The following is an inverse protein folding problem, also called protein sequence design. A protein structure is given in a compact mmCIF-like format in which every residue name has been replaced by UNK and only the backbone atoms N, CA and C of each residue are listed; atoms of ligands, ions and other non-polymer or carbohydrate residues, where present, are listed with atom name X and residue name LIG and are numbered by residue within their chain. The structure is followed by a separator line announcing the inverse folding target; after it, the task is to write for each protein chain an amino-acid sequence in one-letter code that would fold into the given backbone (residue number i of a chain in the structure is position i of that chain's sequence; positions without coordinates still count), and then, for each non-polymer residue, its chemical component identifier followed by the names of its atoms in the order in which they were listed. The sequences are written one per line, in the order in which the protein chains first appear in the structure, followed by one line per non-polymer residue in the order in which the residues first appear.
data_IF_913898985380
#
_entry.id   IF_913898985380
#
_cell.length_a   1.000
_cell.length_b   1.000
_cell.length_c   1.000
_cell.angle_alpha   90.00
_cell.angle_beta   90.00
_cell.angle_gamma   90.00
#
_symmetry.space_group_name_H-M   'P 1'
#
loop_
_entity.id
_entity.type
_entity.pdbx_description
1 polymer ?
#
# COMPACT_ATOMS: atom_id res chain seq x y z
N UNK A 1 -15.92 -99.55 -26.84
CA UNK A 1 -15.93 -98.16 -28.13
C UNK A 1 -16.36 -97.23 -26.95
N UNK A 2 -15.60 -96.50 -26.72
CA UNK A 2 -15.36 -94.98 -27.36
C UNK A 2 -16.47 -94.21 -27.50
N UNK A 3 -16.81 -92.78 -27.09
CA UNK A 3 -15.94 -91.76 -27.10
C UNK A 3 -15.89 -90.90 -26.31
N UNK A 4 -14.95 -90.34 -25.43
CA UNK A 4 -14.74 -89.01 -25.61
C UNK A 4 -14.66 -87.43 -25.75
N UNK A 5 -14.42 -86.68 -25.28
CA UNK A 5 -15.14 -85.58 -25.82
C UNK A 5 -15.95 -84.18 -25.77
N UNK A 6 -15.70 -83.83 -24.24
CA UNK A 6 -15.93 -81.66 -24.16
C UNK A 6 -15.26 -81.53 -23.00
N UNK A 7 -13.89 -81.42 -22.36
CA UNK A 7 -13.45 -80.78 -21.62
C UNK A 7 -14.17 -79.34 -21.47
N UNK A 8 -15.00 -78.08 -21.33
CA UNK A 8 -15.11 -76.85 -21.07
C UNK A 8 -14.15 -76.40 -20.10
N UNK A 9 -12.80 -75.99 -21.21
CA UNK A 9 -11.61 -75.64 -20.75
C UNK A 9 -12.59 -73.74 -20.85
N UNK A 10 -12.12 -72.93 -19.47
CA UNK A 10 -12.62 -71.46 -19.66
C UNK A 10 -12.36 -70.68 -18.42
N UNK A 11 -11.35 -71.17 -17.90
CA UNK A 11 -10.88 -70.22 -16.18
C UNK A 11 -9.77 -69.68 -16.56
N UNK A 12 -9.73 -68.48 -17.17
CA UNK A 12 -8.57 -67.78 -17.03
C UNK A 12 -7.29 -67.48 -16.20
N UNK A 13 -6.35 -68.40 -16.82
CA UNK A 13 -5.54 -68.98 -15.82
C UNK A 13 -4.63 -67.95 -16.44
N UNK A 14 -4.55 -66.85 -15.67
CA UNK A 14 -3.43 -65.84 -15.06
C UNK A 14 -3.17 -66.30 -13.66
N UNK A 15 -1.52 -66.80 -13.30
CA UNK A 15 -1.06 -67.39 -11.78
C UNK A 15 -1.60 -65.67 -11.16
N UNK A 16 -1.18 -65.81 -9.57
CA UNK A 16 -1.40 -64.37 -8.81
C UNK A 16 -0.15 -63.78 -9.18
N UNK A 17 0.85 -64.48 -9.38
CA UNK A 17 2.41 -64.15 -9.93
C UNK A 17 2.68 -63.43 -10.70
N UNK A 18 1.79 -63.63 -12.25
CA UNK A 18 1.61 -62.91 -13.54
C UNK A 18 0.81 -61.98 -13.56
N UNK A 19 -0.07 -61.78 -12.69
CA UNK A 19 -1.08 -60.75 -12.53
C UNK A 19 -0.61 -59.54 -11.61
N UNK A 20 0.39 -59.78 -9.84
CA UNK A 20 1.06 -59.18 -9.90
C UNK A 20 2.56 -58.59 -10.39
N UNK A 21 3.25 -59.24 -11.28
CA UNK A 21 4.14 -58.67 -12.21
C UNK A 21 3.51 -57.75 -13.23
N UNK A 22 2.48 -58.05 -13.58
CA UNK A 22 1.87 -56.80 -14.67
C UNK A 22 1.87 -55.65 -13.79
N UNK A 23 1.26 -55.70 -12.52
CA UNK A 23 1.01 -54.30 -12.06
C UNK A 23 2.28 -53.74 -10.96
N UNK A 24 3.08 -54.50 -11.48
CA UNK A 24 4.27 -53.91 -10.53
C UNK A 24 5.08 -53.32 -12.06
N UNK A 25 5.28 -53.72 -13.04
CA UNK A 25 5.56 -53.22 -13.90
C UNK A 25 4.71 -51.75 -14.47
N UNK A 26 3.30 -51.89 -14.11
CA UNK A 26 2.86 -50.94 -14.46
C UNK A 26 3.01 -49.64 -13.38
N UNK A 27 3.32 -50.32 -12.02
CA UNK A 27 3.88 -48.80 -10.99
C UNK A 27 5.21 -48.49 -11.74
N UNK A 28 6.33 -49.38 -11.97
CA UNK A 28 7.55 -49.09 -12.26
C UNK A 28 7.33 -48.55 -13.64
N UNK A 29 6.69 -48.27 -14.84
CA UNK A 29 6.19 -47.28 -15.65
C UNK A 29 5.96 -45.78 -15.07
N UNK A 30 4.98 -45.94 -14.21
CA UNK A 30 3.77 -44.78 -13.58
C UNK A 30 5.63 -43.87 -12.92
N UNK A 31 6.02 -44.78 -12.26
CA UNK A 31 7.02 -44.18 -11.50
C UNK A 31 7.98 -43.22 -12.35
N UNK A 32 8.17 -43.97 -13.28
CA UNK A 32 9.26 -43.30 -14.41
C UNK A 32 8.60 -42.52 -15.70
N UNK A 33 7.34 -41.99 -15.43
CA UNK A 33 6.71 -40.97 -16.02
C UNK A 33 6.43 -39.69 -15.05
N UNK A 34 7.21 -39.77 -13.63
CA UNK A 34 6.63 -38.88 -12.91
C UNK A 34 6.88 -37.42 -13.55
N UNK A 35 8.41 -37.69 -13.98
CA UNK A 35 8.70 -36.28 -14.70
C UNK A 35 7.69 -35.68 -15.97
N UNK A 36 7.28 -36.15 -16.68
CA UNK A 36 6.26 -36.06 -17.47
C UNK A 36 5.00 -35.30 -17.75
N UNK A 37 4.26 -35.77 -15.93
CA UNK A 37 3.65 -34.92 -15.30
C UNK A 37 3.13 -33.27 -15.51
N UNK A 38 2.34 -32.78 -15.78
CA UNK A 38 2.13 -31.45 -15.57
C UNK A 38 1.99 -30.91 -14.58
N UNK A 39 2.06 -29.75 -14.46
CA UNK A 39 1.74 -28.81 -12.91
C UNK A 39 3.47 -28.55 -12.65
N UNK A 40 3.23 -26.93 -12.61
CA UNK A 40 4.19 -25.99 -12.95
C UNK A 40 4.40 -26.39 -11.59
N UNK A 41 5.93 -25.08 -11.24
CA UNK A 41 7.09 -25.39 -10.05
C UNK A 41 5.94 -25.69 -8.99
N UNK A 42 5.07 -25.84 -8.27
CA UNK A 42 3.96 -26.04 -7.39
C UNK A 42 3.88 -27.60 -7.23
N UNK A 43 4.40 -27.92 -6.00
CA UNK A 43 4.25 -29.32 -5.39
C UNK A 43 2.75 -29.79 -5.24
N UNK A 44 1.89 -28.65 -4.74
CA UNK A 44 0.31 -28.94 -4.93
C UNK A 44 -0.16 -29.79 -6.25
N UNK A 45 0.20 -28.77 -7.12
CA UNK A 45 -0.51 -28.95 -8.43
C UNK A 45 -0.39 -30.44 -9.08
N UNK A 46 1.03 -30.64 -9.06
CA UNK A 46 2.01 -31.55 -9.47
C UNK A 46 1.41 -32.97 -8.77
N UNK A 47 1.07 -32.51 -7.51
CA UNK A 47 0.44 -34.46 -6.64
C UNK A 47 -0.91 -34.50 -7.39
N UNK A 48 -1.19 -33.51 -7.12
CA UNK A 48 -2.67 -33.68 -7.29
C UNK A 48 -3.22 -34.08 -9.57
N UNK A 49 -2.43 -33.74 -9.79
CA UNK A 49 -2.00 -34.27 -11.47
C UNK A 49 -1.62 -35.86 -11.15
N UNK A 50 -0.66 -35.86 -10.53
CA UNK A 50 0.11 -37.54 -10.27
C UNK A 50 -1.09 -38.65 -9.69
N UNK A 51 -1.91 -38.02 -9.14
CA UNK A 51 -3.21 -38.55 -8.34
C UNK A 51 -4.27 -38.83 -9.44
N UNK A 52 -4.61 -37.97 -10.09
CA UNK A 52 -5.87 -38.00 -11.08
C UNK A 52 -4.86 -38.81 -12.24
N UNK A 53 -3.43 -39.09 -13.05
CA UNK A 53 -3.08 -39.82 -13.46
C UNK A 53 -2.98 -40.95 -13.02
N UNK A 54 -2.91 -41.32 -12.18
CA UNK A 54 -2.53 -43.18 -11.14
C UNK A 54 -4.57 -43.33 -11.10
N UNK A 55 -5.70 -42.99 -10.39
CA UNK A 55 -6.59 -43.96 -10.79
C UNK A 55 -6.70 -43.40 -12.38
N UNK A 56 -6.76 -42.32 -13.61
CA UNK A 56 -6.91 -42.95 -14.40
C UNK A 56 -6.64 -43.86 -15.26
N UNK A 57 -5.02 -44.62 -14.67
CA UNK A 57 -4.84 -45.83 -15.13
C UNK A 57 -5.52 -47.40 -14.21
N UNK A 58 -6.23 -47.10 -12.99
CA UNK A 58 -6.98 -47.88 -12.81
C UNK A 58 -8.22 -48.27 -13.13
N UNK A 59 -8.87 -49.26 -14.12
CA UNK A 59 -9.92 -49.29 -14.06
C UNK A 59 -10.91 -50.31 -13.32
N UNK A 60 -12.45 -50.50 -13.16
CA UNK A 60 -12.60 -51.28 -12.59
C UNK A 60 -13.06 -52.91 -13.31
N UNK A 61 -12.43 -52.39 -14.77
CA UNK A 61 -12.60 -53.87 -15.58
C UNK A 61 -10.86 -54.66 -15.63
N UNK A 62 -10.65 -53.85 -15.10
CA UNK A 62 -8.75 -54.55 -14.92
C UNK A 62 -8.17 -54.76 -13.79
N UNK A 63 -9.04 -54.71 -12.60
CA UNK A 63 -8.66 -54.85 -11.43
C UNK A 63 -8.58 -55.74 -10.63
N UNK A 64 -6.89 -56.25 -10.44
CA UNK A 64 -6.99 -57.58 -9.59
C UNK A 64 -8.31 -58.07 -8.46
N UNK A 65 -8.54 -59.44 -8.50
CA UNK A 65 -9.21 -59.95 -7.32
C UNK A 65 -8.91 -58.86 -6.15
N UNK A 66 -9.85 -59.05 -5.10
CA UNK A 66 -9.48 -57.92 -3.42
C UNK A 66 -9.02 -59.01 -2.53
N UNK A 67 -8.66 -60.02 -2.79
CA UNK A 67 -7.68 -60.81 -2.14
C UNK A 67 -6.49 -61.67 -3.11
N UNK A 68 -5.99 -60.79 -4.30
CA UNK A 68 -5.21 -60.76 -4.74
C UNK A 68 -3.84 -59.97 -4.02
N UNK A 69 -2.37 -60.19 -4.31
CA UNK A 69 -1.17 -59.37 -3.60
C UNK A 69 -1.33 -58.20 -4.77
N UNK A 70 -1.86 -58.55 -5.82
CA UNK A 70 -1.50 -57.23 -6.99
C UNK A 70 -2.50 -55.79 -6.66
N UNK A 71 -4.06 -56.45 -6.12
CA UNK A 71 -4.92 -55.72 -5.09
C UNK A 71 -3.98 -54.71 -4.02
N UNK A 72 -2.91 -55.22 -3.51
CA UNK A 72 -2.61 -54.56 -2.08
C UNK A 72 -1.66 -53.47 -3.31
N UNK A 73 -1.03 -54.03 -4.01
CA UNK A 73 0.11 -52.97 -4.81
C UNK A 73 -0.65 -51.28 -5.27
N UNK A 74 -2.10 -51.58 -5.67
CA UNK A 74 -2.77 -50.45 -6.04
C UNK A 74 -3.17 -49.79 -4.58
N UNK A 75 -4.15 -50.54 -3.28
CA UNK A 75 -4.01 -49.62 -2.29
C UNK A 75 -3.29 -49.04 -1.51
N UNK A 76 -1.96 -49.44 -1.71
CA UNK A 76 -0.63 -49.03 -0.60
C UNK A 76 -0.11 -47.62 -1.98
N UNK A 77 -0.17 -48.15 -2.71
CA UNK A 77 -0.07 -46.71 -4.12
C UNK A 77 -0.78 -45.65 -3.65
N UNK A 78 -2.20 -45.85 -4.15
CA UNK A 78 -3.31 -44.90 -3.73
C UNK A 78 -3.13 -44.07 -2.27
N UNK A 79 -2.84 -44.90 -0.69
CA UNK A 79 -2.65 -44.19 0.30
C UNK A 79 -1.33 -43.42 0.26
N UNK A 80 -0.34 -43.70 -0.30
CA UNK A 80 1.29 -43.14 -0.43
C UNK A 80 0.76 -41.86 -1.16
N UNK A 81 0.46 -41.54 -2.15
CA UNK A 81 -0.39 -40.62 -2.90
C UNK A 81 -1.18 -39.59 -1.79
N UNK A 82 -1.87 -40.17 -1.05
CA UNK A 82 -2.93 -39.46 -0.27
C UNK A 82 -2.07 -38.70 0.78
N UNK A 83 -0.69 -39.44 0.98
CA UNK A 83 -0.42 -38.82 2.28
C UNK A 83 0.79 -37.74 1.79
N UNK A 84 1.36 -38.18 0.44
CA UNK A 84 1.57 -37.03 -0.45
C UNK A 84 1.17 -35.62 -0.44
N UNK A 85 -0.24 -35.96 -0.62
CA UNK A 85 -0.92 -34.95 -1.26
C UNK A 85 -1.39 -33.82 0.04
N UNK A 86 -1.49 -34.59 1.28
CA UNK A 86 -1.50 -34.27 2.47
C UNK A 86 -0.58 -33.18 2.64
N UNK A 87 0.81 -33.84 2.51
CA UNK A 87 1.93 -33.42 3.13
C UNK A 87 2.03 -32.29 2.09
N UNK A 88 2.05 -31.92 0.95
CA UNK A 88 2.27 -31.14 -0.19
C UNK A 88 1.54 -29.66 0.56
N UNK A 89 -0.20 -30.06 0.80
CA UNK A 89 -0.92 -29.30 1.39
C UNK A 89 -1.06 -28.44 2.54
N UNK A 90 -0.42 -29.18 3.67
CA UNK A 90 0.46 -28.56 4.77
C UNK A 90 1.56 -27.78 4.24
N UNK A 91 2.31 -28.36 3.35
CA UNK A 91 3.79 -27.39 3.73
C UNK A 91 3.32 -26.24 2.70
N UNK A 92 2.09 -26.40 1.84
CA UNK A 92 1.83 -24.70 1.16
C UNK A 92 1.10 -23.83 2.00
N UNK A 93 0.75 -24.49 2.83
CA UNK A 93 -0.89 -23.46 3.70
C UNK A 93 0.35 -22.89 5.22
N UNK A 94 0.93 -24.25 5.60
CA UNK A 94 1.67 -23.58 6.97
C UNK A 94 3.62 -22.75 6.75
N UNK A 95 3.92 -23.08 5.31
CA UNK A 95 4.93 -22.35 5.46
C UNK A 95 5.26 -20.96 5.01
N UNK A 96 5.02 -19.91 5.75
CA UNK A 96 4.71 -18.62 5.32
C UNK A 96 5.70 -17.76 4.14
N UNK A 97 7.09 -18.41 4.39
CA UNK A 97 8.22 -18.02 3.46
C UNK A 97 8.33 -19.25 2.09
N UNK A 98 7.88 -18.63 0.51
CA UNK A 98 7.78 -19.56 0.00
C UNK A 98 8.95 -19.94 -0.45
N UNK A 99 9.97 -19.32 -0.15
CA UNK A 99 11.28 -20.25 -0.40
C UNK A 99 11.90 -21.23 0.23
N UNK A 100 11.22 -21.55 1.74
CA UNK A 100 11.34 -22.28 1.98
C UNK A 100 10.61 -23.16 2.27
N UNK A 101 9.27 -23.52 1.57
CA UNK A 101 8.48 -24.47 0.64
C UNK A 101 8.77 -25.22 0.00
N UNK A 102 8.40 -27.04 0.51
CA UNK A 102 9.31 -28.21 -0.68
C UNK A 102 8.97 -27.29 -1.81
N UNK A 103 9.82 -27.47 -2.72
CA UNK A 103 10.14 -27.87 -4.43
C UNK A 103 9.29 -28.69 -5.03
N UNK A 104 8.97 -28.73 -6.16
CA UNK A 104 8.03 -29.76 -7.30
C UNK A 104 9.05 -30.96 -6.99
N UNK A 105 10.54 -31.33 -7.31
CA UNK A 105 11.72 -31.74 -7.67
C UNK A 105 11.74 -32.43 -6.32
N UNK A 106 12.30 -31.89 -4.78
CA UNK A 106 11.60 -32.36 -3.59
C UNK A 106 10.55 -33.47 -3.56
N UNK A 107 9.47 -32.80 -3.64
CA UNK A 107 7.74 -33.81 -3.66
C UNK A 107 8.06 -34.99 -4.62
N UNK A 108 8.65 -34.81 -5.89
CA UNK A 108 8.61 -35.74 -6.63
C UNK A 108 9.46 -36.59 -6.58
N UNK A 109 10.96 -36.56 -5.85
CA UNK A 109 11.65 -37.28 -5.45
C UNK A 109 11.04 -38.40 -3.93
N UNK A 110 10.57 -37.50 -3.18
CA UNK A 110 9.82 -38.05 -2.36
C UNK A 110 8.82 -39.20 -2.36
N UNK A 111 7.96 -38.81 -3.63
CA UNK A 111 7.29 -39.41 -3.86
C UNK A 111 7.30 -40.51 -5.03
N UNK A 112 8.55 -40.41 -5.63
CA UNK A 112 9.01 -41.78 -6.54
C UNK A 112 9.76 -42.58 -5.49
N UNK A 113 10.35 -42.03 -4.25
CA UNK A 113 10.88 -43.22 -3.42
C UNK A 113 9.67 -43.67 -3.16
N UNK A 114 9.06 -43.26 -2.22
CA UNK A 114 7.99 -43.74 -1.83
C UNK A 114 7.07 -44.96 -2.53
N UNK A 115 6.80 -44.78 -3.72
CA UNK A 115 6.23 -45.73 -4.65
C UNK A 115 6.85 -46.18 -4.73
N UNK A 116 8.26 -46.62 -4.99
CA UNK A 116 9.18 -47.69 -5.43
C UNK A 116 9.42 -48.51 -3.83
N UNK A 117 9.14 -48.12 -2.79
CA UNK A 117 8.96 -48.96 -1.41
C UNK A 117 8.27 -49.92 -1.80
N UNK A 118 6.92 -49.42 -1.99
CA UNK A 118 5.66 -50.19 -2.60
C UNK A 118 6.41 -51.46 -3.84
N UNK A 119 6.44 -51.04 -4.75
CA UNK A 119 7.59 -52.18 -5.67
C UNK A 119 8.30 -52.49 -5.23
N UNK A 120 9.54 -52.23 -4.43
CA UNK A 120 10.10 -53.30 -4.08
C UNK A 120 9.85 -54.25 -3.01
N UNK A 121 8.65 -53.85 -1.79
CA UNK A 121 7.86 -55.07 -1.40
C UNK A 121 7.28 -56.02 -1.81
N UNK A 122 6.17 -55.82 -3.14
CA UNK A 122 5.99 -56.11 -4.00
C UNK A 122 6.71 -57.49 -4.93
N UNK A 123 7.96 -57.16 -5.31
CA UNK A 123 8.96 -57.60 -5.80
C UNK A 123 9.79 -58.90 -4.97
N UNK A 124 9.86 -58.43 -3.57
CA UNK A 124 10.67 -59.39 -2.88
C UNK A 124 9.23 -60.27 -2.27
N UNK A 125 8.15 -60.34 -2.81
CA UNK A 125 6.86 -61.25 -2.54
C UNK A 125 7.15 -62.28 -3.58
N UNK A 126 7.74 -61.80 -4.87
CA UNK A 126 7.70 -62.77 -5.49
C UNK A 126 8.93 -63.49 -5.29
N UNK A 127 9.92 -62.87 -5.35
CA UNK A 127 11.89 -63.78 -5.16
C UNK A 127 11.36 -64.29 -4.06
N UNK A 128 10.48 -63.98 -2.77
CA UNK A 128 10.94 -65.02 -1.31
C UNK A 128 9.71 -66.18 -1.39
N UNK A 129 8.51 -65.37 -0.93
CA UNK A 129 6.90 -66.37 -0.19
C UNK A 129 6.07 -64.62 -0.75
N UNK A 130 5.19 -65.05 -1.35
CA UNK A 130 4.15 -64.71 -1.56
C UNK A 130 3.01 -64.59 -0.53
N UNK A 131 2.69 -63.29 0.21
CA UNK A 131 1.43 -63.23 1.15
C UNK A 131 0.23 -63.81 0.94
N UNK A 132 -0.22 -64.87 1.81
CA UNK A 132 -1.53 -65.54 1.48
C UNK A 132 -2.56 -64.31 1.92
N UNK A 133 -3.56 -65.00 1.37
CA UNK A 133 -5.22 -64.20 1.10
C UNK A 133 -4.93 -63.58 2.19
N UNK A 134 -5.22 -64.49 3.53
CA UNK A 134 -5.49 -63.83 4.84
C UNK A 134 -4.84 -62.58 4.97
N UNK A 135 -3.23 -62.55 5.20
CA UNK A 135 -1.91 -61.35 5.32
C UNK A 135 -2.51 -60.01 4.11
N UNK A 136 -3.24 -60.67 2.91
CA UNK A 136 -3.62 -59.78 1.64
C UNK A 136 -4.93 -58.99 2.57
N UNK A 137 -5.79 -59.91 2.99
CA UNK A 137 -6.97 -59.13 3.67
C UNK A 137 -6.81 -58.12 4.80
N UNK A 138 -5.55 -58.74 5.71
CA UNK A 138 -5.90 -57.70 6.96
C UNK A 138 -5.25 -56.53 6.43
N UNK A 139 -3.65 -56.90 5.54
CA UNK A 139 -3.24 -55.77 5.23
C UNK A 139 -3.81 -54.45 4.33
N UNK A 140 -5.06 -54.70 3.67
CA UNK A 140 -5.86 -54.22 2.69
C UNK A 140 -6.98 -53.39 3.85
N UNK A 141 -6.99 -53.51 4.88
CA UNK A 141 -8.11 -53.42 5.79
C UNK A 141 -7.23 -52.27 6.62
N UNK A 142 -5.91 -52.46 6.61
CA UNK A 142 -5.07 -51.83 7.88
C UNK A 142 -4.64 -50.53 6.58
N UNK A 143 -4.65 -50.56 5.08
CA UNK A 143 -3.87 -49.79 4.39
C UNK A 143 -5.31 -48.92 3.83
N UNK A 144 -6.46 -49.08 4.19
CA UNK A 144 -7.67 -49.00 3.78
C UNK A 144 -8.14 -47.60 5.01
N UNK A 145 -7.72 -48.44 6.43
CA UNK A 145 -7.97 -47.37 7.59
C UNK A 145 -7.00 -46.15 7.63
N UNK A 146 -5.86 -46.49 6.85
CA UNK A 146 -4.51 -45.66 6.94
C UNK A 146 -5.34 -44.72 5.48
N UNK A 147 -5.52 -45.04 4.53
CA UNK A 147 -6.33 -43.99 3.80
C UNK A 147 -7.28 -43.33 3.94
N UNK A 148 -8.24 -44.02 4.45
CA UNK A 148 -9.23 -43.31 4.96
C UNK A 148 -8.78 -41.64 5.85
N UNK A 149 -7.87 -42.26 6.92
CA UNK A 149 -7.70 -41.32 8.17
C UNK A 149 -6.70 -40.06 7.63
N UNK A 150 -6.40 -40.59 6.36
CA UNK A 150 -5.73 -39.63 5.57
C UNK A 150 -6.89 -38.55 4.98
N UNK A 151 -7.39 -39.29 4.54
CA UNK A 151 -8.68 -38.33 3.72
C UNK A 151 -9.20 -37.61 4.98
N UNK A 152 -9.46 -38.21 5.68
CA UNK A 152 -10.11 -37.64 7.33
C UNK A 152 -8.97 -36.85 7.70
N UNK A 153 -7.94 -36.84 7.71
CA UNK A 153 -6.73 -35.52 8.52
C UNK A 153 -7.16 -34.43 6.80
N UNK A 154 -7.52 -34.46 5.41
CA UNK A 154 -7.63 -33.38 4.50
C UNK A 154 -8.32 -32.77 4.64
N UNK A 155 -9.70 -33.68 4.85
CA UNK A 155 -11.05 -32.91 4.86
C UNK A 155 -11.14 -31.60 6.54
N UNK A 156 -10.20 -32.48 7.14
CA UNK A 156 -10.82 -31.75 8.80
C UNK A 156 -9.53 -30.50 8.48
N UNK A 157 -8.40 -30.54 7.98
CA UNK A 157 -7.78 -29.11 7.90
C UNK A 157 -8.21 -28.24 6.68
N UNK A 158 -8.96 -28.65 5.69
CA UNK A 158 -9.91 -27.87 5.07
C UNK A 158 -10.80 -26.95 5.54
N UNK A 159 -11.45 -27.88 6.20
CA UNK A 159 -12.74 -27.54 7.66
C UNK A 159 -11.97 -26.00 8.69
N UNK A 160 -10.73 -26.26 9.16
CA UNK A 160 -10.16 -25.54 10.17
C UNK A 160 -9.84 -24.45 9.29
N UNK A 161 -9.67 -24.72 7.74
CA UNK A 161 -9.14 -23.09 7.21
C UNK A 161 -10.74 -22.57 6.57
N UNK A 162 -11.66 -23.00 6.15
CA UNK A 162 -12.73 -22.29 6.08
C UNK A 162 -13.25 -21.95 7.44
N UNK A 163 -13.13 -22.47 8.79
CA UNK A 163 -13.49 -21.72 10.11
C UNK A 163 -12.93 -19.94 10.08
N UNK A 164 -11.60 -20.81 9.70
CA UNK A 164 -10.26 -19.25 9.77
C UNK A 164 -11.08 -18.17 9.10
N UNK A 165 -11.39 -18.74 7.58
CA UNK A 165 -11.71 -17.52 6.82
C UNK A 165 -12.98 -17.30 7.08
N UNK A 166 -13.92 -17.93 7.66
CA UNK A 166 -15.48 -17.58 8.08
C UNK A 166 -15.33 -16.62 8.93
N UNK A 167 -14.03 -16.99 10.11
CA UNK A 167 -14.10 -15.75 11.35
C UNK A 167 -13.38 -14.58 11.14
N UNK A 168 -12.11 -14.34 9.68
CA UNK A 168 -11.74 -13.32 9.15
C UNK A 168 -12.63 -12.47 8.73
N UNK A 169 -13.56 -12.93 7.52
CA UNK A 169 -15.04 -12.50 7.16
C UNK A 169 -15.74 -11.80 7.84
N UNK A 170 -16.02 -12.52 9.58
CA UNK A 170 -17.20 -11.90 10.08
C UNK A 170 -16.37 -10.57 10.98
N UNK A 171 -15.19 -10.48 11.03
CA UNK A 171 -14.43 -9.10 11.49
C UNK A 171 -13.30 -8.61 10.60
N UNK A 172 -14.22 -7.76 9.27
CA UNK A 172 -13.00 -7.08 8.61
C UNK A 172 -12.08 -5.85 9.14
N UNK A 173 -13.28 -5.39 9.97
CA UNK A 173 -12.54 -3.68 10.58
C UNK A 173 -11.90 -3.32 11.93
N UNK A 174 -11.44 -2.76 11.74
CA UNK A 174 -11.08 -2.70 13.02
C UNK A 174 -9.05 -1.46 13.27
N UNK A 175 -8.79 -1.11 14.39
CA UNK A 175 -7.37 -0.75 14.52
C UNK A 175 -6.25 -1.44 14.48
N UNK A 176 -5.54 -1.57 13.57
CA UNK A 176 -4.03 -2.23 13.54
C UNK A 176 -3.05 -1.27 13.52
N UNK A 177 -2.27 -1.97 14.91
CA UNK A 177 -1.05 -1.44 15.26
C UNK A 177 0.03 -2.19 14.34
N UNK A 178 1.17 -1.54 13.44
CA UNK A 178 2.43 -2.16 13.16
C UNK A 178 3.26 -2.14 13.63
N UNK A 179 4.19 -2.99 14.19
CA UNK A 179 5.11 -2.48 15.25
C UNK A 179 6.32 -3.55 15.13
N UNK A 180 7.72 -3.13 14.91
CA UNK A 180 8.68 -4.08 15.44
C UNK A 180 8.97 -4.23 16.46
N UNK A 181 9.48 -5.24 17.37
CA UNK A 181 9.92 -5.97 18.09
C UNK A 181 11.02 -7.57 17.63
N UNK A 182 12.14 -7.06 17.84
CA UNK A 182 13.40 -7.59 17.42
C UNK A 182 13.75 -8.92 18.40
N UNK A 183 13.04 -8.91 19.18
CA UNK A 183 13.36 -9.88 20.74
C UNK A 183 12.31 -11.21 19.67
N UNK A 184 11.55 -10.84 19.14
CA UNK A 184 10.32 -12.28 18.39
C UNK A 184 10.73 -12.08 17.22
N UNK A 185 10.69 -11.52 16.23
CA UNK A 185 10.36 -11.73 14.25
C UNK A 185 11.72 -9.93 14.29
N UNK A 186 12.58 -10.61 12.90
CA UNK A 186 13.45 -9.24 12.40
C UNK A 186 11.74 -8.35 11.20
N UNK A 187 11.10 -9.79 11.45
CA UNK A 187 9.20 -9.04 10.21
C UNK A 187 8.68 -7.84 11.04
N UNK A 188 7.84 -6.63 10.43
CA UNK A 188 6.95 -6.44 11.06
C UNK A 188 5.87 -6.86 11.81
N UNK A 189 5.23 -6.69 13.05
CA UNK A 189 4.04 -7.23 13.71
C UNK A 189 3.22 -7.09 12.92
N UNK A 190 2.02 -7.61 12.92
CA UNK A 190 0.80 -6.86 12.41
C UNK A 190 -0.17 -7.25 13.62
N UNK A 191 -0.60 -6.45 14.16
CA UNK A 191 -1.75 -6.68 15.12
C UNK A 191 -2.88 -5.13 15.12
N UNK A 192 -4.25 -6.49 15.36
CA UNK A 192 -5.28 -6.02 15.58
C UNK A 192 -5.43 -5.78 17.32
N UNK A 193 -5.39 -4.07 17.24
CA UNK A 193 -5.49 -3.67 18.40
C UNK A 193 -7.54 -3.81 19.24
N UNK A 194 -8.21 -3.90 18.18
CA UNK A 194 -9.90 -3.70 18.16
C UNK A 194 -10.54 -3.90 17.24
N UNK A 195 -11.28 -4.08 17.21
CA UNK A 195 -12.75 -4.28 16.04
C UNK A 195 -13.76 -3.37 16.38
N UNK A 196 -13.92 -2.88 15.19
CA UNK A 196 -15.23 -2.53 14.25
C UNK A 196 -16.22 -2.78 14.00
N UNK A 197 -17.46 -2.25 14.10
CA UNK A 197 -18.14 -2.10 13.45
C UNK A 197 -18.38 -1.21 12.13
N UNK A 198 -18.51 -1.64 10.87
CA UNK A 198 -18.70 -1.23 9.35
C UNK A 198 -19.56 0.37 9.54
N UNK A 199 -20.60 0.76 10.35
CA UNK A 199 -20.67 2.53 10.65
C UNK A 199 -19.24 2.99 11.11
N UNK A 200 -18.42 2.37 12.64
CA UNK A 200 -17.51 3.17 13.17
C UNK A 200 -16.15 2.92 12.12
N UNK A 201 -15.63 1.93 11.59
CA UNK A 201 -14.72 2.07 10.32
C UNK A 201 -14.98 3.43 9.38
N UNK A 202 -16.20 3.08 8.86
CA UNK A 202 -16.56 4.23 7.80
C UNK A 202 -16.35 5.66 8.57
N UNK A 203 -17.24 5.90 9.65
CA UNK A 203 -17.13 6.97 10.68
C UNK A 203 -14.81 7.24 10.56
N UNK A 204 -14.50 6.55 11.01
CA UNK A 204 -12.77 7.14 11.54
C UNK A 204 -12.29 7.60 9.65
N UNK A 205 -12.90 6.73 9.25
CA UNK A 205 -12.15 6.43 7.98
C UNK A 205 -12.48 7.87 6.97
N UNK A 206 -13.74 8.51 6.90
CA UNK A 206 -14.64 10.00 6.68
C UNK A 206 -13.88 11.07 7.94
N UNK A 207 -13.74 10.58 9.01
CA UNK A 207 -13.24 11.90 9.49
C UNK A 207 -12.03 12.18 9.20
N UNK A 208 -10.98 10.90 9.09
CA UNK A 208 -9.68 10.94 9.13
C UNK A 208 -9.65 11.56 7.45
N UNK A 209 -10.02 11.19 6.60
CA UNK A 209 -9.98 11.44 4.88
C UNK A 209 -10.31 13.12 5.08
N UNK A 210 -11.56 13.35 5.97
CA UNK A 210 -11.42 14.69 5.86
C UNK A 210 -10.24 16.09 6.13
N UNK A 211 -9.76 15.31 7.09
CA UNK A 211 -8.87 16.05 7.95
C UNK A 211 -7.27 15.88 6.82
N UNK A 212 -7.14 14.69 6.55
CA UNK A 212 -6.05 14.75 4.93
C UNK A 212 -6.18 15.54 4.14
N UNK A 213 -7.39 15.63 3.34
CA UNK A 213 -7.97 16.71 2.45
C UNK A 213 -7.93 17.95 2.51
N UNK A 214 -7.98 18.40 4.20
CA UNK A 214 -7.92 19.90 4.53
C UNK A 214 -6.77 20.45 4.88
N UNK A 215 -5.76 19.67 5.44
CA UNK A 215 -4.54 19.25 5.43
C UNK A 215 -3.54 19.92 4.08
N UNK A 216 -3.72 18.67 3.89
CA UNK A 216 -2.95 18.36 2.04
C UNK A 216 -3.56 19.72 1.01
N UNK A 217 -4.21 20.46 1.28
CA UNK A 217 -4.90 21.39 0.48
C UNK A 217 -4.79 23.06 1.25
N UNK A 218 -4.21 22.80 2.13
CA UNK A 218 -3.68 24.38 2.86
C UNK A 218 -2.60 24.83 2.19
N UNK A 219 -3.31 25.56 0.74
CA UNK A 219 -2.55 26.40 0.27
C UNK A 219 -1.43 27.79 1.05
N UNK A 220 -2.80 28.11 2.31
CA UNK A 220 -2.23 29.15 2.74
C UNK A 220 -0.57 28.62 3.64
N UNK A 221 -0.53 27.57 4.21
CA UNK A 221 1.26 26.78 4.19
C UNK A 221 2.03 26.93 3.23
N UNK A 222 1.36 26.75 1.97
CA UNK A 222 2.51 26.84 1.07
C UNK A 222 2.66 28.20 0.89
N UNK A 223 2.25 29.42 1.00
CA UNK A 223 2.33 30.94 1.20
C UNK A 223 3.23 31.03 2.20
N UNK A 224 3.10 30.68 3.37
CA UNK A 224 3.48 30.66 4.18
C UNK A 224 5.25 30.31 4.07
N UNK A 225 5.47 28.87 3.69
CA UNK A 225 6.49 28.10 3.23
C UNK A 225 7.51 29.32 2.28
N UNK A 226 6.70 29.95 1.10
CA UNK A 226 7.31 30.37 -0.07
C UNK A 226 7.77 32.18 0.68
N UNK A 227 7.25 32.46 1.95
CA UNK A 227 7.68 33.14 2.70
C UNK A 227 8.53 33.16 3.33
N UNK A 228 8.74 31.98 4.29
CA UNK A 228 9.90 31.78 4.72
C UNK A 228 10.99 31.48 4.07
N UNK A 229 10.94 31.03 2.72
CA UNK A 229 12.13 30.70 1.84
C UNK A 229 12.83 32.09 1.24
N UNK A 230 11.96 33.16 1.41
CA UNK A 230 12.19 35.03 1.07
C UNK A 230 12.75 35.08 2.11
N UNK A 231 12.60 35.19 3.35
CA UNK A 231 13.27 35.21 4.69
C UNK A 231 14.69 34.52 4.80
N UNK A 232 14.81 33.15 4.28
CA UNK A 232 16.23 32.79 4.00
C UNK A 232 16.74 32.79 2.97
N UNK A 233 16.66 33.60 2.05
CA UNK A 233 17.56 34.22 0.59
C UNK A 233 17.72 35.21 1.37
N UNK A 234 17.42 36.63 1.85
CA UNK A 234 17.26 37.53 2.50
C UNK A 234 18.40 37.34 3.72
N UNK A 235 18.26 36.57 4.81
CA UNK A 235 18.90 36.17 6.23
C UNK A 235 20.60 36.05 5.54
N UNK A 236 20.56 34.79 4.37
CA UNK A 236 21.95 34.25 3.69
C UNK A 236 22.51 35.20 3.03
N UNK A 237 22.12 36.53 2.63
CA UNK A 237 22.90 37.42 2.17
C UNK A 237 23.48 38.27 3.23
N UNK A 238 22.64 38.40 4.25
CA UNK A 238 23.54 39.44 4.89
C UNK A 238 24.40 38.55 6.11
N UNK A 239 23.97 37.15 6.21
CA UNK A 239 25.39 36.42 6.90
C UNK A 239 26.54 36.41 5.89
N UNK A 240 26.76 36.23 4.89
CA UNK A 240 27.26 36.37 3.72
C UNK A 240 28.21 37.48 3.74
N UNK A 241 27.70 38.68 3.67
CA UNK A 241 27.95 40.09 4.13
C UNK A 241 28.48 40.40 5.52
N UNK A 242 28.16 39.61 6.18
CA UNK A 242 28.65 39.68 8.00
C UNK A 242 29.88 39.11 7.63
N UNK A 243 30.30 37.55 7.36
CA UNK A 243 31.02 36.80 7.37
C UNK A 243 32.32 37.21 6.15
N UNK A 244 32.08 38.10 5.83
CA UNK A 244 32.96 39.16 4.34
C UNK A 244 33.06 38.07 3.55
N UNK A 245 32.30 37.21 2.98
CA UNK A 245 32.01 36.12 1.75
C UNK A 245 31.66 36.77 0.85
N UNK A 246 30.68 37.43 0.98
CA UNK A 246 30.34 38.70 0.03
C UNK A 246 31.20 39.77 -0.27
N UNK A 247 31.61 39.91 -1.57
CA UNK A 247 32.14 41.35 -1.87
C UNK A 247 31.52 42.26 -2.82
N UNK A 248 31.33 43.26 -1.86
CA UNK A 248 30.05 44.30 -2.99
C UNK A 248 31.08 44.44 -4.13
N UNK A 249 32.18 44.62 -3.97
CA UNK A 249 33.22 45.03 -5.60
C UNK A 249 33.15 43.63 -6.35
N UNK A 250 32.65 42.79 -5.99
CA UNK A 250 32.19 41.71 -7.10
C UNK A 250 30.78 41.38 -7.38
N UNK A 251 30.86 42.29 -8.90
CA UNK A 251 29.45 41.95 -9.69
C UNK A 251 29.04 40.86 -9.84
N UNK A 252 29.69 39.83 -10.49
CA UNK A 252 29.14 38.41 -10.78
C UNK A 252 28.41 37.55 -9.24
N UNK A 253 28.65 38.07 -8.09
CA UNK A 253 28.46 37.34 -6.75
C UNK A 253 27.32 38.33 -6.57
N UNK A 254 27.06 39.56 -6.66
CA UNK A 254 26.06 40.44 -6.84
C UNK A 254 24.58 40.45 -7.39
N UNK A 255 25.28 39.88 -8.93
CA UNK A 255 24.24 39.50 -9.66
C UNK A 255 23.44 38.39 -9.47
N UNK A 256 24.65 37.29 -8.81
CA UNK A 256 23.74 36.00 -8.82
C UNK A 256 22.89 36.35 -7.04
N UNK A 257 23.46 36.84 -6.24
CA UNK A 257 22.31 37.14 -5.22
C UNK A 257 20.96 38.11 -5.24
N UNK A 258 21.23 39.23 -6.57
CA UNK A 258 19.96 39.38 -6.82
C UNK A 258 19.03 38.81 -8.06
N UNK A 259 19.46 37.70 -8.40
CA UNK A 259 19.38 36.64 -9.06
C UNK A 259 18.50 35.97 -8.25
N UNK A 260 18.69 35.43 -7.28
CA UNK A 260 17.78 34.41 -6.06
C UNK A 260 17.46 35.24 -5.51
N UNK A 261 17.09 36.23 -4.93
CA UNK A 261 16.03 37.39 -4.63
C UNK A 261 15.22 37.57 -5.16
N UNK A 262 15.06 37.25 -7.16
CA UNK A 262 14.40 37.42 -7.67
C UNK A 262 13.46 36.40 -7.70
N UNK A 263 13.93 35.34 -7.75
CA UNK A 263 13.67 33.54 -7.50
C UNK A 263 12.60 33.27 -6.51
N UNK A 264 12.77 34.13 -5.33
CA UNK A 264 12.38 33.72 -3.84
C UNK A 264 11.08 34.82 -4.31
N UNK A 265 11.02 35.92 -4.62
CA UNK A 265 10.67 37.28 -4.90
C UNK A 265 8.93 36.49 -5.81
N UNK A 266 9.80 35.98 -6.94
CA UNK A 266 8.68 35.62 -8.27
C UNK A 266 7.71 34.07 -7.34
N UNK A 267 8.40 33.33 -6.66
CA UNK A 267 7.62 32.17 -5.84
C UNK A 267 6.76 32.80 -4.83
N UNK A 268 7.04 33.62 -4.39
CA UNK A 268 5.79 33.85 -3.37
C UNK A 268 4.99 34.52 -3.52
N UNK A 269 5.29 35.66 -4.54
CA UNK A 269 4.30 36.53 -5.39
C UNK A 269 3.18 35.55 -5.83
N UNK A 270 3.92 34.33 -6.85
CA UNK A 270 2.92 33.16 -7.31
C UNK A 270 2.04 32.81 -6.26
N UNK A 271 2.94 32.33 -5.18
CA UNK A 271 2.20 31.45 -3.90
C UNK A 271 0.86 32.33 -3.35
N UNK A 272 0.76 33.70 -3.34
CA UNK A 272 -0.66 34.67 -3.32
C UNK A 272 -1.36 34.19 -4.40
N UNK A 273 -1.53 34.26 -5.66
CA UNK A 273 -1.61 33.98 -6.87
C UNK A 273 -2.57 32.28 -6.70
N UNK A 274 -1.68 31.67 -6.57
CA UNK A 274 -2.24 30.24 -6.35
C UNK A 274 -3.59 30.13 -5.64
N UNK A 275 -2.79 30.56 -3.85
CA UNK A 275 -4.16 30.43 -2.88
C UNK A 275 -5.23 30.89 -2.96
N UNK A 276 -5.28 31.75 -3.91
CA UNK A 276 -6.16 32.61 -4.65
C UNK A 276 -7.15 31.79 -5.54
N UNK A 277 -6.47 31.49 -6.52
CA UNK A 277 -7.41 31.24 -7.89
C UNK A 277 -7.88 29.50 -7.14
N UNK A 278 -6.77 28.87 -6.66
CA UNK A 278 -7.05 27.08 -6.30
C UNK A 278 -8.11 27.20 -4.60
N UNK A 279 -8.08 28.48 -4.18
CA UNK A 279 -9.18 28.21 -3.23
C UNK A 279 -10.36 28.67 -3.62
N UNK A 280 -10.62 29.18 -4.46
CA UNK A 280 -11.87 29.68 -5.35
C UNK A 280 -12.23 28.66 -5.83
N UNK A 281 -11.36 27.42 -6.66
CA UNK A 281 -11.84 26.62 -7.76
C UNK A 281 -12.60 25.88 -6.53
N UNK A 282 -11.47 25.13 -5.46
CA UNK A 282 -12.06 24.59 -4.66
C UNK A 282 -13.05 24.57 -3.71
N UNK A 283 -13.55 25.91 -3.55
CA UNK A 283 -15.09 26.02 -3.06
C UNK A 283 -15.74 26.30 -4.26
N UNK A 284 -15.96 26.35 -5.60
CA UNK A 284 -16.36 25.72 -6.72
C UNK A 284 -16.91 24.90 -7.20
N UNK A 285 -15.68 24.00 -7.16
CA UNK A 285 -15.91 22.10 -6.90
C UNK A 285 -16.72 21.93 -5.55
N UNK A 286 -16.76 22.36 -4.60
CA UNK A 286 -16.93 21.80 -3.01
C UNK A 286 -18.85 22.08 -3.24
N UNK A 287 -18.69 23.56 -3.29
CA UNK A 287 -20.25 24.10 -3.55
C UNK A 287 -20.98 24.51 -4.32
N UNK A 288 -20.63 24.48 -5.67
CA UNK A 288 -21.05 25.15 -6.70
C UNK A 288 -20.87 26.66 -7.15
N UNK A 289 -20.30 26.97 -7.99
CA UNK A 289 -20.05 28.30 -8.89
C UNK A 289 -20.97 29.42 -7.94
N UNK A 290 -22.15 29.27 -7.83
CA UNK A 290 -22.92 30.38 -7.13
C UNK A 290 -23.47 30.55 -6.31
N UNK A 291 -22.72 29.38 -5.00
CA UNK A 291 -22.58 28.87 -3.79
C UNK A 291 -22.67 30.10 -3.00
N UNK A 292 -23.94 30.30 -1.66
CA UNK A 292 -23.10 31.74 -0.76
C UNK A 292 -21.97 31.50 -0.19
N UNK A 293 -21.27 30.44 -0.09
CA UNK A 293 -20.23 29.98 0.73
C UNK A 293 -19.05 30.28 -0.16
N UNK A 294 -19.34 30.04 -1.73
CA UNK A 294 -18.17 30.27 -2.91
C UNK A 294 -18.75 31.66 -2.60
N UNK A 295 -19.41 32.63 -3.00
CA UNK A 295 -19.81 34.38 -2.74
C UNK A 295 -18.94 34.89 -1.97
N UNK A 296 -19.19 34.10 -0.65
CA UNK A 296 -18.01 34.69 0.81
C UNK A 296 -16.97 34.49 0.16
N UNK A 297 -15.99 33.32 0.06
CA UNK A 297 -14.91 33.35 0.14
C UNK A 297 -14.80 34.62 -1.31
N UNK A 298 -15.23 34.54 -2.35
CA UNK A 298 -14.49 35.37 -3.09
C UNK A 298 -14.49 37.04 -2.37
N UNK A 299 -15.61 37.29 -1.86
CA UNK A 299 -15.88 38.35 -1.47
C UNK A 299 -14.23 38.50 -0.12
N UNK A 300 -14.11 37.52 0.56
CA UNK A 300 -12.97 37.77 1.39
C UNK A 300 -11.91 38.16 0.88
N UNK A 301 -11.57 37.42 -0.61
CA UNK A 301 -10.27 37.71 -1.35
C UNK A 301 -10.51 39.35 -1.79
N UNK A 302 -11.55 39.46 -2.63
CA UNK A 302 -12.08 41.10 -3.11
C UNK A 302 -11.72 42.19 -2.30
N UNK A 303 -12.22 42.00 -0.80
CA UNK A 303 -12.06 42.58 0.71
C UNK A 303 -10.92 42.93 0.98
N UNK A 304 -9.80 42.00 0.83
CA UNK A 304 -8.38 42.04 1.28
C UNK A 304 -7.88 42.80 0.08
N UNK A 305 -8.23 42.61 -1.12
CA UNK A 305 -7.91 43.62 -2.37
C UNK A 305 -8.28 44.68 -2.23
N UNK A 306 -9.19 45.03 -1.39
CA UNK A 306 -9.99 46.15 -1.49
C UNK A 306 -9.17 47.02 -0.49
N UNK A 307 -8.63 46.46 0.79
CA UNK A 307 -8.38 47.15 1.99
C UNK A 307 -6.90 47.08 2.07
N UNK A 308 -6.12 46.26 1.60
CA UNK A 308 -5.01 45.82 1.88
C UNK A 308 -3.86 46.50 0.65
N UNK A 309 -3.55 48.13 0.50
CA UNK A 309 -2.11 48.35 -0.04
C UNK A 309 -1.62 47.59 -0.44
N UNK A 310 -1.02 46.42 0.32
CA UNK A 310 0.52 45.43 0.62
C UNK A 310 -0.32 44.56 -0.38
N UNK A 311 -1.43 43.85 -0.32
CA UNK A 311 -1.72 42.63 -0.75
C UNK A 311 -2.12 42.57 -2.30
N UNK A 312 -2.78 43.95 -2.79
CA UNK A 312 -2.86 44.03 -3.78
C UNK A 312 -1.16 44.27 -4.73
N UNK A 313 -0.68 45.27 -4.46
CA UNK A 313 0.66 45.40 -4.83
C UNK A 313 1.66 44.53 -4.91
N UNK A 314 1.86 43.65 -4.25
CA UNK A 314 2.40 42.36 -3.84
C UNK A 314 1.98 41.30 -5.20
N UNK A 315 0.61 41.21 -5.40
CA UNK A 315 -0.03 40.58 -6.72
C UNK A 315 0.30 41.00 -7.94
N UNK A 316 0.63 42.19 -8.35
CA UNK A 316 0.76 42.98 -8.96
C UNK A 316 2.04 42.81 -9.49
N UNK A 317 3.14 42.86 -8.64
CA UNK A 317 4.01 42.85 -8.73
C UNK A 317 5.30 41.36 -9.25
N UNK A 318 4.28 40.35 -8.96
CA UNK A 318 4.55 39.04 -9.44
C UNK A 318 4.17 39.15 -11.17
N UNK A 319 3.17 39.88 -11.76
CA UNK A 319 2.70 39.77 -12.91
C UNK A 319 3.58 40.35 -13.61
N UNK A 320 3.84 41.72 -12.90
CA UNK A 320 5.11 42.55 -13.53
C UNK A 320 6.62 42.31 -13.74
N UNK A 321 6.95 40.95 -12.56
CA UNK A 321 8.02 40.25 -13.22
C UNK A 321 8.00 39.38 -13.91
N UNK A 322 6.66 39.16 -14.36
CA UNK A 322 6.59 37.80 -15.66
C UNK A 322 6.53 38.30 -16.51
N UNK A 323 5.91 39.79 -17.06
CA UNK A 323 5.32 40.33 -17.89
C UNK A 323 5.75 41.55 -18.91
N UNK A 324 6.41 42.72 -17.78
CA UNK A 324 6.96 43.43 -18.25
C UNK A 324 8.46 43.10 -17.55
N UNK A 325 9.15 43.34 -16.63
CA UNK A 325 10.25 43.32 -16.58
C UNK A 325 11.15 42.43 -15.23
N UNK A 326 11.41 40.99 -16.02
CA UNK A 326 11.91 40.20 -14.67
C UNK A 326 13.09 41.03 -13.83
N UNK A 327 13.13 42.59 -14.06
CA UNK A 327 14.43 43.00 -12.84
C UNK A 327 13.48 44.38 -12.37
N UNK A 328 11.90 43.94 -12.22
CA UNK A 328 10.79 44.66 -11.95
C UNK A 328 11.08 45.39 -10.17
N UNK A 329 11.73 45.02 -9.13
CA UNK A 329 12.14 45.23 -8.34
C UNK A 329 13.63 46.19 -7.70
N UNK A 330 13.53 46.72 -6.78
CA UNK A 330 15.25 47.47 -6.52
C UNK A 330 15.41 47.14 -5.10
N UNK A 331 16.75 46.41 -5.24
CA UNK A 331 17.98 45.80 -4.73
C UNK A 331 19.13 46.52 -3.99
N UNK A 332 19.02 47.06 -3.19
CA UNK A 332 20.04 47.77 -2.46
C UNK A 332 20.53 47.10 -1.31
N UNK A 333 22.01 47.21 -0.77
CA UNK A 333 22.87 46.48 0.32
C UNK A 333 23.53 48.23 0.74
N UNK A 334 22.92 48.27 2.08
CA UNK A 334 23.77 49.35 3.07
C UNK A 334 24.41 48.81 3.86
N UNK A 335 25.83 48.73 3.63
CA UNK A 335 26.93 47.89 4.28
C UNK A 335 27.49 48.98 5.11
N UNK A 336 27.79 48.95 6.78
CA UNK A 336 27.98 49.86 7.66
C UNK A 336 29.49 49.06 8.72
N UNK A 337 30.65 49.90 8.24
CA UNK A 337 31.97 49.08 9.13
C UNK A 337 31.58 49.08 10.73
N UNK A 338 30.55 49.67 11.12
CA UNK A 338 30.44 49.94 12.17
C UNK A 338 29.10 49.57 13.17
N UNK A 339 28.18 49.39 11.93
CA UNK A 339 26.59 48.99 12.02
C UNK A 339 26.31 47.79 11.43
N UNK A 340 25.25 47.08 11.44
CA UNK A 340 24.27 46.20 10.90
C UNK A 340 24.48 46.66 9.42
N UNK A 341 25.02 45.32 8.67
CA UNK A 341 24.74 45.31 6.99
C UNK A 341 23.12 45.25 7.09
N UNK A 342 22.44 45.64 6.09
CA UNK A 342 21.47 45.92 5.61
C UNK A 342 20.75 45.73 4.43
N UNK A 343 20.01 44.87 3.61
CA UNK A 343 19.52 43.89 2.73
C UNK A 343 17.97 44.75 2.21
N UNK A 344 18.01 46.02 1.69
CA UNK A 344 16.87 46.60 1.51
C UNK A 344 16.13 46.10 0.12
N UNK A 345 14.82 45.64 -0.15
CA UNK A 345 14.37 45.03 -1.15
C UNK A 345 12.61 45.79 -1.24
N UNK A 346 12.98 46.35 -2.53
CA UNK A 346 11.78 47.60 -2.60
C UNK A 346 10.85 47.09 -4.16
N UNK A 347 8.95 47.55 -4.40
CA UNK A 347 8.92 46.81 -5.47
C UNK A 347 9.73 48.53 -6.68
N UNK A 348 9.82 47.96 -7.70
CA UNK A 348 9.70 49.06 -8.54
C UNK A 348 8.35 49.57 -9.03
N UNK A 349 8.52 51.24 -8.24
CA UNK A 349 7.09 51.46 -8.78
C UNK A 349 6.54 52.18 -9.61
N UNK A 350 7.60 52.57 -10.73
CA UNK A 350 7.43 52.84 -12.57
C UNK A 350 7.15 51.48 -12.84
N UNK A 351 8.19 50.32 -12.90
CA UNK A 351 7.59 49.07 -13.17
C UNK A 351 6.21 48.56 -13.13
N UNK A 352 5.58 48.87 -12.18
CA UNK A 352 4.64 48.64 -11.66
C UNK A 352 3.35 49.47 -12.03
N UNK A 353 3.60 50.79 -12.33
CA UNK A 353 2.41 51.89 -13.07
C UNK A 353 2.90 51.27 -14.13
N UNK A 354 4.16 51.00 -15.24
CA UNK A 354 3.87 50.46 -16.23
C UNK A 354 2.79 49.24 -16.69
N UNK A 355 3.13 48.22 -15.75
CA UNK A 355 2.21 47.23 -15.94
C UNK A 355 0.77 47.38 -16.00
N UNK A 356 0.28 48.35 -15.10
CA UNK A 356 -1.16 48.66 -14.89
C UNK A 356 -1.81 49.09 -16.18
N UNK A 357 -0.83 50.08 -17.00
CA UNK A 357 -1.37 50.59 -18.33
C UNK A 357 -1.38 49.70 -19.18
N UNK A 358 -1.25 48.21 -19.19
CA UNK A 358 -1.47 47.35 -20.00
C UNK A 358 -2.60 46.34 -19.37
N UNK A 359 -2.92 46.53 -18.60
CA UNK A 359 -4.39 45.60 -17.56
C UNK A 359 -5.34 46.48 -17.03
N UNK A 360 -5.87 46.25 -18.48
CA UNK A 360 -7.37 46.88 -18.25
C UNK A 360 -8.41 46.57 -17.63
N UNK A 361 -8.43 45.43 -16.88
CA UNK A 361 -9.22 44.46 -16.65
C UNK A 361 -8.81 43.99 -14.86
N UNK A 362 -8.28 44.75 -13.98
CA UNK A 362 -8.49 45.02 -12.88
C UNK A 362 -9.13 45.63 -12.12
N UNK A 363 -10.22 45.92 -11.41
CA UNK A 363 -11.27 47.24 -11.57
C UNK A 363 -11.01 47.52 -9.43
N UNK A 364 -9.96 46.40 -9.03
CA UNK A 364 -9.49 46.19 -7.79
C UNK A 364 -8.62 47.13 -7.64
N UNK A 365 -7.70 47.92 -8.57
CA UNK A 365 -6.54 48.38 -8.47
C UNK A 365 -6.62 49.72 -8.34
N UNK A 366 -5.85 50.13 -7.17
CA UNK A 366 -6.26 51.75 -7.11
C UNK A 366 -4.55 52.09 -7.31
N UNK A 367 -4.34 52.79 -8.47
CA UNK A 367 -3.24 53.60 -9.56
C UNK A 367 -2.96 54.66 -8.56
N UNK A 368 -3.56 55.19 -8.36
CA UNK A 368 -3.60 56.70 -8.01
C UNK A 368 -2.82 56.52 -6.36
N UNK A 369 -3.19 55.79 -5.47
CA UNK A 369 -2.00 55.33 -4.44
C UNK A 369 -0.79 54.91 -4.14
N UNK A 370 -0.71 54.46 -5.64
CA UNK A 370 1.37 53.75 -5.71
C UNK A 370 1.40 55.06 -6.36
N UNK A 371 1.04 55.96 -7.32
CA UNK A 371 1.51 57.25 -7.95
C UNK A 371 1.83 58.19 -6.77
N UNK A 372 0.97 58.54 -5.94
CA UNK A 372 0.76 60.19 -4.85
C UNK A 372 1.93 59.29 -3.63
N UNK A 373 2.79 57.70 -4.09
CA UNK A 373 3.66 58.10 -2.75
C UNK A 373 5.01 58.61 -3.39
N UNK A 374 5.93 58.80 -2.42
CA UNK A 374 7.20 59.69 -2.81
C UNK A 374 8.87 58.57 -2.47
N UNK A 375 8.40 57.19 -2.06
CA UNK A 375 9.20 56.35 -1.88
C UNK A 375 8.67 54.92 -2.29
N UNK A 376 9.48 54.29 -2.89
CA UNK A 376 9.33 52.59 -3.54
C UNK A 376 8.80 51.94 -2.02
N UNK A 377 7.63 51.41 -1.81
CA UNK A 377 7.44 50.54 -0.79
C UNK A 377 8.52 49.36 -0.68
N UNK A 378 8.66 48.99 0.59
CA UNK A 378 9.89 48.07 0.82
C UNK A 378 8.96 46.53 0.80
N UNK A 379 9.21 45.54 0.14
CA UNK A 379 8.75 43.88 0.34
C UNK A 379 8.30 44.06 1.52
N UNK A 380 9.95 43.72 2.12
CA UNK A 380 9.67 42.87 3.91
C UNK A 380 8.46 43.42 4.84
N UNK A 381 8.36 44.73 4.55
CA UNK A 381 7.25 45.46 4.96
C UNK A 381 5.77 45.26 4.64
N UNK A 382 5.18 45.22 3.37
CA UNK A 382 4.33 44.70 2.57
C UNK A 382 3.84 43.49 2.79
N UNK A 383 5.10 42.26 3.21
CA UNK A 383 4.94 41.27 3.79
C UNK A 383 4.63 41.03 5.24
N UNK A 384 4.81 41.41 6.13
CA UNK A 384 4.31 41.79 7.14
C UNK A 384 3.18 42.36 7.87
N UNK A 385 2.65 43.29 6.68
CA UNK A 385 1.34 43.63 6.97
C UNK A 385 0.26 43.13 6.32
N UNK A 386 0.96 42.11 5.57
CA UNK A 386 -0.27 41.00 4.69
C UNK A 386 -0.66 39.93 5.51
N UNK A 387 0.45 39.54 6.81
CA UNK A 387 0.36 38.31 7.28
C UNK A 387 -0.51 37.85 7.81
N UNK A 388 -1.30 38.84 9.08
CA UNK A 388 -1.86 38.90 9.89
C UNK A 388 -3.20 39.25 9.12
N UNK A 389 -3.48 39.65 8.26
CA UNK A 389 -4.82 39.47 7.24
C UNK A 389 -4.93 38.62 6.82
N UNK A 390 -4.13 37.85 5.93
CA UNK A 390 -4.14 36.64 5.44
C UNK A 390 -4.53 35.53 6.45
N UNK A 391 -3.86 35.65 7.66
CA UNK A 391 -3.97 34.36 8.63
C UNK A 391 -5.53 34.29 9.27
N UNK A 392 -6.09 36.22 9.15
CA UNK A 392 -7.78 36.24 9.81
C UNK A 392 -8.70 35.33 8.59
N UNK A 393 -7.91 36.00 7.23
CA UNK A 393 -9.17 35.94 5.98
C UNK A 393 -8.94 34.04 6.10
N UNK A 394 -7.31 33.44 5.76
CA UNK A 394 -7.51 31.89 6.09
C UNK A 394 -8.40 31.16 7.21
N UNK A 395 -8.50 31.53 8.53
CA UNK A 395 -9.47 31.66 9.04
C UNK A 395 -11.03 30.88 8.81
N UNK A 396 -10.76 32.30 8.20
CA UNK A 396 -12.55 32.25 7.69
C UNK A 396 -13.08 31.58 6.89
N UNK A 397 -11.62 31.14 5.98
CA UNK A 397 -11.95 30.72 4.63
C UNK A 397 -12.25 28.69 4.96
N UNK A 398 -11.45 28.73 6.48
CA UNK A 398 -11.00 27.11 7.04
C UNK A 398 -12.23 27.06 7.43
N UNK A 399 -12.94 27.64 8.26
CA UNK A 399 -14.55 27.69 8.86
C UNK A 399 -15.75 26.95 7.84
N UNK A 400 -15.35 27.93 6.85
CA UNK A 400 -16.07 27.90 5.30
C UNK A 400 -15.83 26.43 4.88
N UNK A 401 -14.58 26.23 4.39
CA UNK A 401 -14.49 24.83 3.89
C UNK A 401 -14.78 23.73 4.46
N UNK A 402 -14.71 24.05 5.45
CA UNK A 402 -14.20 22.49 6.67
C UNK A 402 -15.25 22.87 8.07
N UNK A 403 -16.34 23.16 7.77
CA UNK A 403 -17.25 23.48 8.91
C UNK A 403 -17.14 22.65 9.96
N UNK A 404 -16.69 21.19 9.55
CA UNK A 404 -16.73 20.20 10.43
C UNK A 404 -15.61 19.53 10.99
N UNK A 405 -14.66 20.52 11.43
CA UNK A 405 -13.22 20.25 11.59
C UNK A 405 -13.29 19.79 13.35
N UNK A 406 -13.69 20.31 13.79
CA UNK A 406 -13.52 20.31 15.24
C UNK A 406 -14.60 18.47 15.72
N UNK A 407 -15.27 18.44 14.80
CA UNK A 407 -15.98 17.09 15.03
C UNK A 407 -15.32 16.26 14.31
N UNK A 408 -14.43 15.97 13.49
CA UNK A 408 -13.46 15.32 12.71
C UNK A 408 -12.45 15.26 13.35
N UNK A 409 -11.80 16.07 14.37
CA UNK A 409 -10.65 16.33 14.90
C UNK A 409 -11.08 15.53 16.04
N UNK A 410 -12.45 15.56 17.01
CA UNK A 410 -12.59 14.81 18.21
C UNK A 410 -12.90 12.99 17.87
N UNK A 411 -13.32 12.91 16.31
CA UNK A 411 -13.60 11.72 15.79
C UNK A 411 -12.25 10.98 15.55
N UNK A 412 -10.82 11.71 15.09
CA UNK A 412 -10.25 11.25 15.39
C UNK A 412 -8.98 11.18 16.36
N UNK A 413 -9.40 11.66 17.45
CA UNK A 413 -8.78 11.62 18.69
C UNK A 413 -9.55 10.42 19.60
N UNK A 414 -10.49 10.17 19.32
CA UNK A 414 -11.18 9.06 19.80
C UNK A 414 -10.75 7.75 19.16
N UNK A 415 -10.51 7.57 17.42
CA UNK A 415 -9.50 6.61 17.21
C UNK A 415 -7.93 6.53 17.44
N UNK A 416 -7.30 7.81 17.82
CA UNK A 416 -5.84 7.70 18.12
C UNK A 416 -5.79 6.92 19.58
N UNK A 417 -6.80 6.96 20.96
CA UNK A 417 -7.16 6.43 21.54
C UNK A 417 -7.38 4.83 21.80
N UNK A 418 -7.53 4.78 20.67
CA UNK A 418 -8.04 3.18 20.10
C UNK A 418 -6.51 1.87 20.24
N UNK A 419 -5.57 2.99 20.31
CA UNK A 419 -4.45 2.72 20.14
C UNK A 419 -3.35 2.73 21.54
N UNK A 420 -4.55 3.02 22.59
CA UNK A 420 -3.95 3.14 24.14
C UNK A 420 -2.40 3.65 24.23
N UNK A 421 -2.16 4.38 23.41
CA UNK A 421 -0.06 5.22 23.31
C UNK A 421 0.48 4.23 23.56
N UNK A 422 0.34 2.85 22.61
CA UNK A 422 1.48 2.03 21.84
C UNK A 422 2.02 2.52 21.11
N UNK A 423 2.81 2.26 20.97
CA UNK A 423 4.19 3.09 19.61
C UNK A 423 4.53 2.15 18.16
N UNK A 424 3.87 2.55 16.94
CA UNK A 424 4.28 1.93 16.10
C UNK A 424 3.36 2.87 15.33
N UNK A 425 3.02 2.26 13.83
CA UNK A 425 2.58 2.72 12.70
C UNK A 425 0.96 2.51 12.94
N UNK A 426 0.21 3.41 13.38
CA UNK A 426 -1.58 3.07 12.85
C UNK A 426 -2.04 2.85 11.52
N UNK A 427 -3.22 2.08 11.50
CA UNK A 427 -3.75 1.45 10.44
C UNK A 427 -5.03 1.63 10.83
N UNK A 428 -5.60 1.45 9.61
CA UNK A 428 -7.26 0.84 9.80
C UNK A 428 -7.25 -0.66 8.72
N UNK A 429 -7.77 -1.89 9.42
CA UNK A 429 -8.14 -2.92 8.66
C UNK A 429 -9.28 -2.69 7.56
N UNK A 430 -9.13 -2.85 6.16
CA UNK A 430 -10.09 -2.17 5.44
C UNK A 430 -10.51 -3.90 4.71
N UNK A 431 -10.51 -5.11 5.43
CA UNK A 431 -10.96 -6.66 4.42
C UNK A 431 -10.34 -7.53 6.01
N UNK A 432 -10.94 -9.09 5.02
CA UNK A 432 -10.76 -9.56 6.23
C UNK A 432 -9.33 -9.68 6.77
N UNK A 433 -8.78 -10.50 7.43
CA UNK A 433 -7.29 -10.64 8.63
C UNK A 433 -7.02 -11.92 7.92
N UNK A 434 -5.56 -11.40 8.38
CA UNK A 434 -4.70 -12.85 8.16
C UNK A 434 -5.14 -14.16 8.35
N UNK A 435 -5.39 -15.11 7.11
CA UNK A 435 -5.53 -16.45 7.09
C UNK A 435 -4.68 -17.44 6.31
N UNK A 436 -4.29 -18.61 6.70
CA UNK A 436 -3.71 -19.87 6.00
C UNK A 436 -3.75 -19.45 4.62
N UNK A 437 -4.98 -19.44 4.25
CA UNK A 437 -4.83 -18.99 2.66
C UNK A 437 -4.92 -17.48 2.01
N UNK A 438 -5.16 -16.74 3.03
CA UNK A 438 -4.68 -14.89 2.77
C UNK A 438 -4.20 -14.59 3.56
N UNK A 439 -2.53 -14.29 2.73
CA UNK A 439 -1.02 -14.04 3.15
C UNK A 439 -1.04 -12.63 3.04
N UNK A 440 -2.24 -11.86 2.65
CA UNK A 440 -1.68 -10.22 2.22
C UNK A 440 -2.85 -9.67 3.59
N UNK A 441 -2.66 -8.79 4.60
CA UNK A 441 -3.43 -8.15 5.10
C UNK A 441 -3.59 -7.36 4.43
N UNK A 442 -5.02 -6.93 4.36
CA UNK A 442 -6.03 -5.34 3.37
C UNK A 442 -6.03 -4.39 4.67
N UNK A 443 -5.01 -3.23 4.48
CA UNK A 443 -4.92 -1.93 5.32
C UNK A 443 -4.61 -1.03 4.65
N UNK A 444 -5.63 0.12 5.83
CA UNK A 444 -5.25 1.75 5.14
C UNK A 444 -4.25 2.56 6.15
N UNK A 445 -2.77 2.61 5.82
CA UNK A 445 -2.28 3.30 7.04
C UNK A 445 -3.15 4.67 7.31
N UNK A 446 -2.82 5.26 8.24
CA UNK A 446 -3.22 6.54 8.78
C UNK A 446 -2.04 7.17 9.08
N UNK A 447 -1.95 9.12 8.65
CA UNK A 447 -1.11 9.50 7.82
C UNK A 447 -0.58 10.27 8.91
N UNK A 448 0.51 10.48 9.15
CA UNK A 448 1.17 11.08 11.01
C UNK A 448 1.02 12.79 10.75
N UNK A 449 0.78 12.89 9.62
CA UNK A 449 0.62 14.75 9.84
C UNK A 449 -0.90 14.94 10.45
N UNK A 450 -1.99 14.11 9.86
CA UNK A 450 -3.44 14.08 10.53
C UNK A 450 -3.46 13.57 12.21
N UNK A 451 -2.72 12.03 12.49
CA UNK A 451 -3.03 12.40 13.40
C UNK A 451 -2.02 13.12 14.37
N UNK A 452 -1.01 13.99 14.24
CA UNK A 452 -0.25 15.07 14.96
C UNK A 452 -1.09 16.26 14.91
N UNK A 453 -1.50 16.29 13.96
CA UNK A 453 -2.41 17.45 13.79
C UNK A 453 -4.11 17.62 14.64
N UNK A 454 -4.64 16.33 15.06
CA UNK A 454 -5.84 16.27 15.68
C UNK A 454 -5.34 15.92 17.05
N UNK A 455 -3.99 15.31 17.63
CA UNK A 455 -3.68 15.53 18.70
C UNK A 455 -3.55 17.17 19.70
N UNK A 456 -2.84 17.67 18.50
CA UNK A 456 -2.39 18.87 19.36
C UNK A 456 -3.82 20.49 18.96
N UNK A 457 -4.80 19.41 17.99
CA UNK A 457 -5.81 20.45 17.99
C UNK A 457 -6.39 21.51 18.92
N UNK A 458 -6.50 22.38 19.56
CA UNK A 458 -7.10 23.32 20.45
C UNK A 458 -8.43 24.06 19.74
N UNK A 459 -9.55 23.05 20.31
CA UNK A 459 -10.82 24.13 19.86
C UNK A 459 -10.90 25.81 20.38
N UNK A 460 -10.58 26.47 18.77
CA UNK A 460 -10.86 28.09 19.23
C UNK A 460 -11.98 28.44 19.27
#
# INVERSE_FOLDING_TARGET
MTQEGRALLGGDGNSDAEVLRRWLDHLAQFISSLDDVEGDDDPFDFIENVMEAYQGGVSPDTAPSPTSPAMLIIVESMRTLAQAMNSATGDFYETPDARDRVTRAVAQQSLARALDGVRQEGESWLAEVMPTAEQVRQRIALTGAAFTAALDAGAQQMAEMDEEDAEAEADPYGAMLLHSDPSRSDAPIFEKVCSFTEAEHKRYTDAHRALEKMLDGDLYLHVSDECARLCDVLAGIILDLHSRRLSLTNTGSMDERRRQMRAALISFTNALQIHEEQTIKRAEETFGRYAAQTRKIRKLFSDLKKTSFDYRWLRVQGDALQHVDINGFKYSINDSLDGPSEVIVEVDRQALLEYTNRSWNQPWMKRKELQDMDSDPSVQVMIQNIQPLMNEMHTEITKLLFPNVARDVAIVKELIGRFEGRRGMYALSTGPGFTRRRRTLQFSPLATHVLAFADNYEAS
#
